data_IF_925982631662
#
_entry.id   IF_925982631662
#
_cell.length_a   1.000
_cell.length_b   1.000
_cell.length_c   1.000
_cell.angle_alpha   90.00
_cell.angle_beta   90.00
_cell.angle_gamma   90.00
#
_symmetry.space_group_name_H-M   'P 1'
#
loop_
_entity.id
_entity.type
_entity.pdbx_description
1 polymer ?
#
# COMPACT_ATOMS: atom_id res chain seq x y z
N UNK A 1 19.11 -6.26 16.10
CA UNK A 1 20.15 -6.69 15.25
C UNK A 1 21.73 -7.17 16.29
N UNK A 2 21.48 -7.07 17.57
CA UNK A 2 22.52 -7.38 18.83
C UNK A 2 22.20 -9.05 18.76
N UNK A 3 21.18 -9.57 18.64
CA UNK A 3 21.20 -11.21 18.85
C UNK A 3 21.18 -11.66 17.52
N UNK A 4 21.00 -11.29 16.38
CA UNK A 4 21.42 -11.69 15.26
C UNK A 4 23.23 -11.59 14.89
N UNK A 5 23.66 -10.92 15.88
CA UNK A 5 25.29 -10.74 16.22
C UNK A 5 25.92 -11.98 16.56
N UNK A 6 24.74 -11.82 17.84
CA UNK A 6 25.02 -12.88 18.73
C UNK A 6 25.22 -14.70 18.14
N UNK A 7 24.22 -15.00 17.33
CA UNK A 7 23.70 -16.36 16.23
C UNK A 7 24.92 -16.59 15.53
N UNK A 8 25.77 -14.97 14.89
CA UNK A 8 25.91 -15.08 14.60
C UNK A 8 28.00 -15.60 14.23
N UNK A 9 28.27 -14.99 15.81
CA UNK A 9 29.04 -14.95 16.41
C UNK A 9 29.29 -16.63 17.29
N UNK A 10 27.96 -17.30 17.49
CA UNK A 10 28.17 -18.55 18.08
C UNK A 10 27.99 -19.58 16.84
N UNK A 11 27.90 -18.98 15.92
CA UNK A 11 27.47 -20.36 14.86
C UNK A 11 28.89 -20.60 14.00
N UNK A 12 28.18 -18.95 12.89
CA UNK A 12 28.84 -19.04 11.75
C UNK A 12 30.44 -18.20 11.35
N UNK A 13 30.99 -17.90 12.99
CA UNK A 13 32.44 -17.57 13.12
C UNK A 13 32.60 -18.25 14.31
N UNK A 14 32.38 -19.49 15.08
CA UNK A 14 33.03 -20.23 15.84
C UNK A 14 34.39 -20.69 15.52
N UNK A 15 34.93 -20.54 16.37
CA UNK A 15 36.51 -20.99 16.34
C UNK A 15 36.82 -22.10 15.73
N UNK A 16 36.09 -23.13 15.98
CA UNK A 16 36.56 -24.45 15.46
C UNK A 16 35.66 -24.60 14.38
N UNK A 17 36.20 -24.68 13.14
CA UNK A 17 35.43 -24.60 11.73
C UNK A 17 34.77 -25.82 11.83
N UNK A 18 34.55 -27.11 12.17
CA UNK A 18 33.75 -28.28 12.09
C UNK A 18 32.42 -28.13 12.33
N UNK A 19 32.36 -27.11 13.51
CA UNK A 19 30.72 -26.51 14.37
C UNK A 19 30.02 -25.86 13.12
N UNK A 20 31.06 -24.97 12.50
CA UNK A 20 29.96 -23.30 11.80
C UNK A 20 29.14 -24.42 11.40
N UNK A 21 27.82 -23.63 11.35
CA UNK A 21 26.77 -23.92 10.91
C UNK A 21 27.28 -23.19 8.95
N UNK A 22 26.18 -23.98 8.07
CA UNK A 22 26.04 -23.61 6.63
C UNK A 22 25.52 -21.78 6.99
N UNK A 23 26.28 -20.71 6.16
CA UNK A 23 25.40 -19.54 6.08
C UNK A 23 23.97 -19.40 5.75
N UNK A 24 23.41 -20.83 4.73
CA UNK A 24 21.66 -20.42 4.27
C UNK A 24 20.85 -20.83 5.58
N UNK A 25 21.91 -21.65 6.80
CA UNK A 25 20.73 -21.39 7.99
C UNK A 25 20.62 -20.13 8.44
N UNK A 26 21.56 -18.80 8.50
CA UNK A 26 20.88 -17.53 8.65
C UNK A 26 19.80 -17.21 7.79
N UNK A 27 19.35 -17.95 7.50
CA UNK A 27 18.41 -17.16 6.38
C UNK A 27 16.78 -17.63 7.21
N UNK A 28 17.08 -18.14 8.17
CA UNK A 28 16.26 -18.83 8.81
C UNK A 28 15.87 -17.96 10.38
N UNK A 29 16.72 -16.97 10.59
CA UNK A 29 16.70 -16.27 11.17
C UNK A 29 15.35 -15.18 11.46
N UNK A 30 14.93 -14.27 12.55
CA UNK A 30 13.49 -13.82 12.19
C UNK A 30 14.08 -12.45 11.39
N UNK A 31 15.11 -11.80 11.58
CA UNK A 31 15.76 -10.44 10.84
C UNK A 31 15.68 -10.97 8.94
N UNK A 32 15.62 -12.13 8.64
CA UNK A 32 15.61 -12.52 7.52
C UNK A 32 14.00 -12.40 7.20
N UNK A 33 13.09 -13.02 7.78
CA UNK A 33 11.37 -13.50 7.62
C UNK A 33 10.90 -12.14 7.85
N UNK A 34 11.12 -10.77 7.83
CA UNK A 34 11.36 -9.35 8.08
C UNK A 34 9.74 -9.23 7.16
N UNK A 35 8.73 -8.66 7.87
CA UNK A 35 7.66 -8.52 6.74
C UNK A 35 8.08 -7.22 5.22
N UNK A 36 8.89 -6.53 5.75
CA UNK A 36 9.83 -5.56 4.81
C UNK A 36 9.89 -7.00 3.33
N UNK A 37 11.08 -7.42 3.94
CA UNK A 37 11.83 -8.62 2.53
C UNK A 37 10.79 -9.52 1.77
N UNK A 38 9.44 -10.21 2.66
CA UNK A 38 8.44 -10.70 1.78
C UNK A 38 7.80 -9.52 1.28
N UNK A 39 7.36 -8.32 1.34
CA UNK A 39 6.40 -7.91 1.01
C UNK A 39 7.24 -7.25 -0.39
N UNK A 40 8.95 -7.00 -0.36
CA UNK A 40 9.40 -6.56 -1.30
C UNK A 40 9.97 -7.84 -2.65
N UNK A 41 10.38 -8.63 -2.04
CA UNK A 41 9.88 -10.56 -2.99
C UNK A 41 8.80 -10.32 -3.53
N UNK A 42 7.67 -10.42 -2.76
CA UNK A 42 6.27 -10.18 -3.76
C UNK A 42 6.34 -9.50 -4.66
N UNK A 43 6.54 -8.08 -4.69
CA UNK A 43 6.45 -7.28 -5.41
C UNK A 43 7.45 -6.84 -6.78
N UNK A 44 8.56 -7.87 -6.87
CA UNK A 44 9.73 -8.00 -7.25
C UNK A 44 9.23 -9.25 -8.34
N UNK A 45 8.39 -9.81 -8.13
CA UNK A 45 8.36 -11.52 -8.70
C UNK A 45 6.86 -11.50 -8.76
N UNK A 46 6.13 -10.24 -8.92
CA UNK A 46 4.69 -10.25 -9.13
C UNK A 46 3.85 -10.96 -10.34
N UNK A 47 5.04 -10.67 -11.07
CA UNK A 47 4.26 -11.41 -12.49
C UNK A 47 4.19 -13.09 -12.03
N UNK A 48 5.10 -13.57 -11.58
CA UNK A 48 5.14 -14.85 -11.62
C UNK A 48 4.27 -15.46 -10.38
N UNK A 49 3.76 -15.24 -9.72
CA UNK A 49 2.46 -15.31 -8.96
C UNK A 49 1.13 -15.46 -9.60
N UNK A 50 0.66 -16.22 -9.20
CA UNK A 50 -1.26 -16.70 -9.65
C UNK A 50 -1.92 -16.07 -9.36
N UNK A 51 -3.10 -15.56 -9.61
CA UNK A 51 -4.24 -14.94 -9.40
C UNK A 51 -4.23 -14.82 -8.09
N UNK A 52 -4.91 -16.83 -7.51
CA UNK A 52 -4.99 -16.92 -6.14
C UNK A 52 -3.95 -16.22 -5.38
N UNK A 53 -2.39 -16.29 -5.60
CA UNK A 53 -1.85 -15.99 -4.58
C UNK A 53 -1.35 -14.15 -4.61
N UNK A 54 -1.87 -13.91 -5.59
CA UNK A 54 -1.68 -12.33 -5.82
C UNK A 54 -3.22 -12.01 -4.63
N UNK A 55 -4.12 -12.29 -4.77
CA UNK A 55 -5.15 -11.82 -4.39
C UNK A 55 -5.27 -12.46 -2.76
N UNK A 56 -4.63 -13.19 -2.28
CA UNK A 56 -4.28 -13.73 -0.63
C UNK A 56 -2.91 -13.19 -0.06
N UNK A 57 -2.57 -12.64 -1.41
CA UNK A 57 -1.63 -11.67 -0.53
C UNK A 57 -1.75 -10.54 0.05
N UNK A 58 -3.01 -9.60 -0.70
CA UNK A 58 -3.47 -8.17 -1.11
C UNK A 58 -4.59 -8.62 -0.11
N UNK A 59 -5.35 -9.46 0.39
CA UNK A 59 -5.96 -9.77 1.38
C UNK A 59 -5.36 -9.72 3.09
N UNK A 60 -4.06 -10.17 2.92
CA UNK A 60 -3.14 -10.29 4.57
C UNK A 60 -2.51 -9.30 4.62
N UNK A 61 -2.70 -8.25 3.48
CA UNK A 61 -1.61 -6.96 3.71
C UNK A 61 -1.67 -6.76 4.85
N UNK A 62 -2.58 -5.96 5.68
CA UNK A 62 -2.63 -5.38 6.56
C UNK A 62 -2.06 -6.08 7.77
N UNK A 63 -2.88 -7.62 7.73
CA UNK A 63 -2.52 -7.64 8.97
C UNK A 63 -1.09 -8.35 8.80
N UNK A 64 -0.46 -9.17 7.64
CA UNK A 64 1.23 -9.31 7.83
C UNK A 64 1.98 -8.61 7.16
N UNK A 65 1.84 -6.90 7.02
CA UNK A 65 2.92 -6.09 6.67
C UNK A 65 2.47 -5.11 6.77
N UNK A 66 1.58 -4.45 6.82
CA UNK A 66 1.13 -3.37 7.32
C UNK A 66 1.29 -2.71 8.60
N UNK A 67 0.64 -3.85 10.07
CA UNK A 67 0.76 -3.47 11.22
C UNK A 67 2.26 -3.61 11.53
N UNK A 68 3.02 -3.99 10.72
CA UNK A 68 4.84 -4.26 11.56
C UNK A 68 5.49 -3.79 10.64
N UNK A 69 5.13 -2.51 10.35
CA UNK A 69 6.01 -1.66 9.53
C UNK A 69 5.63 0.09 10.11
N UNK A 70 6.74 1.09 10.12
CA UNK A 70 6.08 2.11 10.41
C UNK A 70 5.73 2.73 9.05
N UNK A 71 5.00 3.81 9.53
CA UNK A 71 4.51 4.63 8.70
C UNK A 71 5.12 4.74 7.37
N UNK A 72 6.46 5.59 7.57
CA UNK A 72 7.51 6.04 6.66
C UNK A 72 8.34 4.47 5.85
N UNK A 73 8.65 3.70 6.69
CA UNK A 73 9.02 2.32 5.62
C UNK A 73 8.16 1.70 4.73
N UNK A 74 6.58 2.01 5.52
CA UNK A 74 5.84 1.14 4.28
C UNK A 74 5.37 2.46 3.19
N UNK A 75 5.05 3.64 3.21
CA UNK A 75 4.66 4.54 2.33
C UNK A 75 6.11 4.84 1.71
N UNK A 76 7.47 4.79 1.96
CA UNK A 76 8.68 4.86 1.01
C UNK A 76 8.77 3.63 0.39
N UNK A 77 8.85 2.95 0.97
CA UNK A 77 9.52 1.54 0.27
C UNK A 77 8.31 0.31 -0.31
N UNK A 78 7.36 0.41 0.30
CA UNK A 78 6.42 -0.92 -0.30
C UNK A 78 5.34 -0.22 -0.71
N UNK A 79 4.22 0.82 -0.62
CA UNK A 79 3.39 1.01 -1.22
C UNK A 79 3.51 1.82 -2.35
N UNK A 80 4.84 2.38 -3.23
CA UNK A 80 5.01 3.10 -4.10
C UNK A 80 5.19 2.06 -5.44
N UNK A 81 5.02 0.88 -4.61
CA UNK A 81 5.16 -0.50 -5.60
C UNK A 81 3.89 -0.98 -6.31
N UNK A 82 2.70 -0.37 -5.12
CA UNK A 82 1.49 -0.79 -5.49
C UNK A 82 1.02 0.19 -6.55
N UNK A 83 1.40 1.12 -6.48
CA UNK A 83 1.53 2.13 -8.06
C UNK A 83 2.27 2.34 -8.72
N UNK A 84 3.10 0.88 -9.36
CA UNK A 84 3.07 0.05 -10.87
C UNK A 84 2.16 0.05 -11.28
N UNK A 85 1.95 0.24 -12.91
CA UNK A 85 0.68 0.09 -13.91
C UNK A 85 -0.03 -1.19 -13.73
N UNK A 86 1.37 -2.06 -13.63
CA UNK A 86 1.28 -3.98 -13.82
C UNK A 86 0.17 -4.19 -12.03
N UNK A 87 0.67 -3.46 -11.11
CA UNK A 87 -0.14 -3.65 -9.95
C UNK A 87 -1.46 -3.25 -10.11
N UNK A 88 -1.34 -1.73 -10.01
CA UNK A 88 -2.36 -0.98 -9.74
C UNK A 88 -3.66 -1.15 -10.39
N UNK A 89 -3.97 -1.64 -11.77
CA UNK A 89 -4.57 -1.74 -12.53
C UNK A 89 -5.21 -3.22 -12.39
N UNK A 90 -4.57 -4.17 -11.53
CA UNK A 90 -4.63 -5.40 -11.68
C UNK A 90 -5.34 -5.92 -10.26
N UNK A 91 -7.02 -6.39 -11.06
CA UNK A 91 -8.28 -6.59 -9.69
C UNK A 91 -7.83 -7.33 -8.65
N UNK A 92 -6.80 -8.43 -8.15
CA UNK A 92 -5.97 -8.58 -6.88
C UNK A 92 -5.85 -7.78 -5.86
N UNK A 93 -5.61 -6.44 -6.33
CA UNK A 93 -4.68 -5.60 -5.90
C UNK A 93 -5.96 -4.33 -5.44
N UNK A 94 -6.91 -4.23 -6.41
CA UNK A 94 -8.03 -3.45 -6.27
C UNK A 94 -8.57 -3.16 -4.28
N UNK A 95 -8.57 -4.20 -3.56
CA UNK A 95 -9.49 -3.83 -2.55
C UNK A 95 -7.91 -3.32 -1.78
N UNK A 96 -7.00 -3.48 -1.65
CA UNK A 96 -5.89 -2.75 -1.01
C UNK A 96 -5.78 -0.93 -1.53
N UNK A 97 -5.60 -1.50 -2.70
CA UNK A 97 -5.76 0.15 -3.53
C UNK A 97 -6.74 0.85 -2.64
N UNK A 98 -8.28 0.99 -3.21
CA UNK A 98 -9.08 1.21 -2.35
C UNK A 98 -8.74 1.53 -0.81
N UNK A 99 -8.22 0.66 0.13
CA UNK A 99 -7.53 0.98 1.48
C UNK A 99 -6.70 2.36 1.48
N UNK A 100 -6.01 1.85 0.46
CA UNK A 100 -4.66 3.04 0.72
C UNK A 100 -5.34 4.44 0.30
N UNK A 101 -6.33 4.21 -0.66
CA UNK A 101 -7.13 5.90 -1.14
C UNK A 101 -8.00 6.48 -0.06
N UNK A 102 -8.30 5.71 0.92
CA UNK A 102 -9.06 6.12 2.45
C UNK A 102 -8.33 6.38 3.42
N UNK A 103 -7.15 7.25 3.62
CA UNK A 103 -6.68 7.35 4.97
C UNK A 103 -7.59 7.78 6.35
N UNK A 104 -6.79 7.78 7.30
CA UNK A 104 -7.17 7.91 8.74
C UNK A 104 -6.78 9.04 9.20
N UNK A 105 -7.74 9.60 10.25
CA UNK A 105 -7.25 10.90 10.29
C UNK A 105 -6.27 10.19 11.63
N UNK A 106 -5.56 11.32 11.93
CA UNK A 106 -4.55 10.69 12.76
C UNK A 106 -4.92 11.44 13.89
N UNK A 107 -5.49 12.77 13.95
CA UNK A 107 -5.34 13.70 14.86
C UNK A 107 -6.48 13.36 16.10
N UNK A 108 -7.23 12.26 15.63
CA UNK A 108 -8.43 11.78 16.07
C UNK A 108 -8.13 10.27 17.15
N UNK A 109 -7.32 10.01 16.90
CA UNK A 109 -6.13 8.76 17.90
C UNK A 109 -5.93 9.19 19.11
N UNK A 110 -6.66 10.18 19.86
CA UNK A 110 -6.41 10.57 21.79
C UNK A 110 -7.54 9.31 21.89
N UNK A 111 -6.80 8.93 22.47
CA UNK A 111 -6.80 7.36 24.10
C UNK A 111 -8.19 7.20 24.28
N UNK A 112 -9.35 7.42 23.76
CA UNK A 112 -10.46 6.97 24.14
C UNK A 112 -12.04 5.87 23.27
N UNK A 113 -11.59 5.54 22.48
CA UNK A 113 -11.84 4.08 22.23
C UNK A 113 -11.22 3.51 21.53
N UNK A 114 -10.80 1.94 22.54
CA UNK A 114 -10.55 1.00 21.17
C UNK A 114 -11.42 0.43 20.74
N UNK A 115 -10.84 0.07 19.44
CA UNK A 115 -12.03 0.30 18.36
C UNK A 115 -12.58 -0.96 18.44
N UNK A 116 -13.50 -1.20 18.63
CA UNK A 116 -14.51 -2.51 18.14
C UNK A 116 -13.78 -3.34 17.09
N UNK A 117 -13.78 -4.83 17.48
CA UNK A 117 -12.82 -6.04 16.77
C UNK A 117 -13.24 -6.16 15.54
N UNK A 118 -14.73 -5.50 15.25
CA UNK A 118 -15.31 -6.01 13.85
C UNK A 118 -14.86 -4.83 12.52
N UNK A 119 -13.60 -3.64 13.23
CA UNK A 119 -14.01 -2.31 11.97
C UNK A 119 -12.12 -3.01 11.83
N UNK A 120 -11.77 -3.61 12.24
CA UNK A 120 -10.36 -3.71 11.72
C UNK A 120 -9.61 -4.39 10.92
N UNK A 121 -10.47 -5.40 9.79
CA UNK A 121 -10.15 -5.64 8.88
C UNK A 121 -10.30 -4.35 7.65
N UNK A 122 -11.12 -3.58 8.10
CA UNK A 122 -10.82 -2.44 6.89
C UNK A 122 -10.45 -1.29 6.78
N UNK A 123 -9.82 -1.38 8.00
CA UNK A 123 -9.35 0.34 8.30
C UNK A 123 -7.72 0.61 7.25
N UNK A 124 -8.08 1.72 6.86
CA UNK A 124 -7.28 1.91 6.23
C UNK A 124 -5.55 1.59 6.90
N UNK A 125 -4.53 1.13 6.16
CA UNK A 125 -2.83 1.60 7.10
C UNK A 125 -2.56 2.48 6.84
N UNK A 126 -2.89 3.77 6.64
CA UNK A 126 -1.98 5.39 6.00
C UNK A 126 -2.92 6.25 6.78
N UNK A 127 -1.69 6.64 7.43
CA UNK A 127 -3.04 8.15 8.17
C UNK A 127 -2.69 9.59 7.40
N UNK A 128 -3.22 10.63 7.19
CA UNK A 128 -3.90 11.35 6.64
C UNK A 128 -2.33 12.44 6.77
N UNK A 129 -1.18 12.87 7.74
CA UNK A 129 -0.27 12.86 7.66
C UNK A 129 0.69 12.51 6.54
N UNK A 130 0.68 11.06 6.69
CA UNK A 130 1.67 9.89 5.57
C UNK A 130 1.03 9.86 4.04
N UNK A 131 -0.35 10.12 3.98
CA UNK A 131 -0.96 10.24 2.68
C UNK A 131 -0.74 10.91 1.89
N UNK A 132 -0.78 12.53 2.83
CA UNK A 132 -0.38 13.85 2.03
C UNK A 132 1.19 14.02 2.15
N UNK A 133 2.15 13.11 2.66
CA UNK A 133 3.62 13.18 2.40
C UNK A 133 3.97 12.79 1.01
N UNK A 134 3.76 11.11 1.23
CA UNK A 134 4.06 10.27 0.12
C UNK A 134 3.42 9.69 -0.47
N UNK A 135 2.36 9.69 -0.26
CA UNK A 135 1.44 9.15 -1.62
C UNK A 135 0.65 10.17 -2.70
N UNK A 136 -0.10 11.48 -1.81
CA UNK A 136 -0.50 12.51 -2.73
C UNK A 136 0.92 12.63 -4.08
N UNK A 137 2.04 12.43 -3.87
CA UNK A 137 2.60 12.99 -5.48
C UNK A 137 2.60 11.41 -6.13
N UNK A 138 2.56 10.35 -5.98
CA UNK A 138 2.25 9.30 -6.76
C UNK A 138 0.73 9.50 -7.30
N UNK A 139 -0.51 9.56 -6.93
CA UNK A 139 -1.53 9.89 -6.80
C UNK A 139 -1.94 11.10 -8.04
N UNK A 140 -1.06 12.39 -7.71
CA UNK A 140 -1.04 12.98 -8.66
C UNK A 140 -0.03 12.80 -10.20
N UNK A 141 0.82 12.05 -9.76
CA UNK A 141 1.32 11.58 -11.47
C UNK A 141 0.70 10.46 -11.90
N UNK A 142 -0.38 9.71 -11.43
CA UNK A 142 -1.21 9.10 -11.84
C UNK A 142 -2.38 9.62 -12.87
N UNK A 143 -2.75 10.71 -12.23
CA UNK A 143 -3.94 11.62 -12.77
C UNK A 143 -3.05 12.25 -14.30
N UNK A 144 -2.05 12.61 -14.41
CA UNK A 144 -1.27 13.22 -15.54
C UNK A 144 -0.73 12.27 -16.26
N UNK A 145 -1.08 10.81 -16.42
CA UNK A 145 -0.90 9.66 -17.25
C UNK A 145 -2.13 9.71 -18.20
N UNK A 146 -2.91 10.14 -18.16
CA UNK A 146 -4.39 9.91 -18.75
C UNK A 146 -4.78 8.94 -19.68
N UNK A 147 -4.44 8.20 -18.25
CA UNK A 147 -4.80 6.43 -18.67
C UNK A 147 -6.39 6.34 -18.46
N UNK A 148 -7.36 5.91 -19.00
CA UNK A 148 -8.42 5.67 -18.67
C UNK A 148 -8.87 4.56 -17.09
N UNK A 149 -8.67 3.74 -17.28
CA UNK A 149 -8.52 2.95 -15.99
C UNK A 149 -7.83 3.11 -14.56
N UNK A 150 -6.63 3.43 -14.64
CA UNK A 150 -6.16 4.30 -14.36
C UNK A 150 -7.11 5.61 -13.36
N UNK A 151 -7.59 6.55 -14.31
CA UNK A 151 -8.90 7.16 -13.92
C UNK A 151 -9.72 7.19 -13.36
N UNK A 152 -10.20 5.59 -13.50
CA UNK A 152 -11.50 5.06 -12.71
C UNK A 152 -11.15 5.07 -11.88
N UNK A 153 -10.38 4.11 -11.41
CA UNK A 153 -10.01 3.82 -10.38
C UNK A 153 -9.82 4.88 -9.31
N UNK A 154 -8.99 5.77 -9.69
CA UNK A 154 -8.63 7.08 -8.88
C UNK A 154 -9.94 7.86 -7.83
N UNK A 155 -10.98 8.18 -10.03
CA UNK A 155 -12.31 8.83 -9.78
C UNK A 155 -13.19 8.06 -8.74
N UNK A 156 -13.29 7.01 -8.58
CA UNK A 156 -14.31 5.98 -8.08
C UNK A 156 -13.91 6.01 -6.29
N UNK A 157 -12.25 6.01 -6.14
CA UNK A 157 -12.22 6.23 -4.19
C UNK A 157 -12.20 7.58 -3.88
N UNK A 158 -12.68 8.30 -4.90
CA UNK A 158 -11.86 10.21 -4.63
C UNK A 158 -12.58 10.84 -3.30
N UNK A 159 -13.69 9.95 -2.95
CA UNK A 159 -14.48 10.65 -1.63
C UNK A 159 -13.42 10.58 -0.57
N UNK A 160 -12.37 9.36 -0.63
CA UNK A 160 -11.58 9.15 0.72
C UNK A 160 -10.52 10.02 0.63
N UNK A 161 -9.82 10.57 -0.70
CA UNK A 161 -9.00 11.59 -0.26
C UNK A 161 -8.69 12.70 -0.70
N UNK A 162 -10.21 13.53 -1.64
CA UNK A 162 -10.18 14.40 -2.33
C UNK A 162 -9.80 15.98 -1.37
N UNK A 163 -10.60 15.46 -0.05
CA UNK A 163 -10.19 16.62 1.13
C UNK A 163 -8.81 17.18 1.58
N UNK A 164 -7.68 16.20 1.42
CA UNK A 164 -6.39 16.09 1.38
C UNK A 164 -5.41 16.70 -0.08
N UNK A 165 -6.15 17.31 -0.44
CA UNK A 165 -5.39 17.89 -2.05
C UNK A 165 -5.52 19.76 -1.70
N UNK A 166 -4.12 20.28 -1.65
CA UNK A 166 -4.19 21.66 -2.07
C UNK A 166 -4.97 21.95 -3.08
N UNK A 167 -5.88 23.53 -2.94
CA UNK A 167 -6.61 23.77 -4.40
C UNK A 167 -5.80 23.70 -5.74
N UNK A 168 -4.80 23.91 -5.94
CA UNK A 168 -3.72 24.35 -6.68
C UNK A 168 -3.82 22.81 -7.62
N UNK A 169 -3.16 21.68 -6.50
CA UNK A 169 -3.20 20.13 -7.01
C UNK A 169 -4.73 19.76 -8.27
N UNK A 170 -5.77 20.48 -7.08
CA UNK A 170 -7.40 20.16 -7.44
C UNK A 170 -7.28 20.81 -9.37
N UNK A 171 -7.19 21.75 -9.27
CA UNK A 171 -7.30 22.66 -10.22
C UNK A 171 -6.39 22.81 -11.36
N UNK A 172 -5.20 21.85 -11.34
CA UNK A 172 -4.30 22.01 -12.65
C UNK A 172 -3.92 20.56 -12.91
N UNK A 173 -4.58 19.68 -12.30
CA UNK A 173 -4.16 18.36 -12.63
C UNK A 173 -5.18 17.31 -12.54
N UNK A 174 -6.37 17.71 -10.97
CA UNK A 174 -7.52 16.50 -11.40
C UNK A 174 -8.43 17.08 -12.13
N UNK A 175 -8.58 18.30 -11.92
CA UNK A 175 -9.79 18.85 -12.88
C UNK A 175 -9.86 18.73 -14.32
N UNK A 176 -8.97 18.81 -14.93
CA UNK A 176 -9.25 18.74 -16.50
C UNK A 176 -9.48 17.03 -16.79
N UNK A 177 -8.51 15.99 -15.90
CA UNK A 177 -8.98 15.06 -16.40
C UNK A 177 -10.55 14.56 -15.98
N UNK A 178 -11.19 15.10 -14.92
CA UNK A 178 -12.85 14.98 -14.78
C UNK A 178 -13.72 15.80 -16.19
N UNK A 179 -12.82 16.80 -16.51
CA UNK A 179 -13.60 16.83 -17.98
C UNK A 179 -13.78 16.31 -19.05
N UNK A 180 -12.52 15.81 -19.31
CA UNK A 180 -12.14 14.52 -20.55
C UNK A 180 -12.84 13.23 -20.11
N UNK A 181 -13.62 13.00 -18.89
CA UNK A 181 -14.43 11.92 -18.37
C UNK A 181 -15.34 12.21 -18.72
N UNK A 182 -16.24 13.50 -19.13
CA UNK A 182 -17.50 14.01 -19.40
C UNK A 182 -17.68 13.76 -21.14
N UNK A 183 -16.44 14.01 -21.70
CA UNK A 183 -16.32 13.78 -23.07
C UNK A 183 -16.48 12.66 -23.63
N UNK A 184 -15.93 11.40 -22.81
CA UNK A 184 -15.97 10.21 -22.92
C UNK A 184 -17.07 8.86 -22.45
N UNK A 185 -17.70 9.60 -22.08
CA UNK A 185 -19.04 9.00 -21.17
C UNK A 185 -20.21 9.92 -20.30
N UNK A 186 -21.58 9.64 -22.00
CA UNK A 186 -22.50 10.27 -21.83
C UNK A 186 -23.07 8.97 -21.20
N UNK A 187 -22.94 8.06 -20.61
CA UNK A 187 -23.72 6.62 -20.39
C UNK A 187 -23.48 5.90 -18.97
N UNK A 188 -22.41 5.66 -18.64
CA UNK A 188 -21.73 4.89 -17.70
C UNK A 188 -21.50 5.62 -16.51
N UNK A 189 -21.26 7.00 -15.90
CA UNK A 189 -21.08 7.63 -14.60
C UNK A 189 -22.33 8.32 -14.04
N UNK A 190 -23.84 7.98 -14.53
CA UNK A 190 -24.38 8.90 -13.52
C UNK A 190 -25.17 7.83 -12.72
N UNK A 191 -24.73 6.71 -12.52
CA UNK A 191 -25.17 5.44 -11.58
C UNK A 191 -24.83 5.94 -9.98
N UNK A 192 -23.36 6.56 -10.14
CA UNK A 192 -23.14 6.56 -8.52
C UNK A 192 -23.59 7.59 -7.60
N UNK A 193 -23.86 8.83 -8.51
CA UNK A 193 -24.50 9.66 -8.18
C UNK A 193 -25.86 10.13 -7.81
N UNK A 194 -26.58 9.00 -7.70
CA UNK A 194 -27.84 9.66 -7.28
C UNK A 194 -28.52 8.47 -5.68
N UNK A 195 -27.50 8.32 -4.92
CA UNK A 195 -27.96 7.76 -3.63
C UNK A 195 -27.42 8.70 -2.50
N UNK A 196 -27.14 9.82 -2.78
CA UNK A 196 -26.58 10.99 -1.65
C UNK A 196 -27.07 12.49 -1.60
N UNK A 197 -28.30 12.29 -2.34
CA UNK A 197 -28.94 13.58 -1.84
C UNK A 197 -30.59 12.84 -0.97
#
# INVERSE_FOLDING_TARGET
FVDFLQVLHKSCMHPQPRVRLPPGHLLAHPLFQHPLISSVEFFENYMTYSDTERTDFFRTFNEKIAKHLTDDVLCVTVLPRCFQNSIFLDPPSHGLIAQILHPYDDSQLDDKNPATESDVDHRSCVSYTAFTTYLMPLILSKFRLHERLTRIILLTNFTGYVHLFQPNDLRDTVLPELELVKEHNIQSVMFIGHSAL
#
